data_IF_314478243011
#
_entry.id   IF_314478243011
#
_cell.length_a   1.000
_cell.length_b   1.000
_cell.length_c   1.000
_cell.angle_alpha   90.00
_cell.angle_beta   90.00
_cell.angle_gamma   90.00
#
_symmetry.space_group_name_H-M   'P 1'
#
loop_
_entity.id
_entity.type
_entity.pdbx_description
1 polymer ?
#
# COMPACT_ATOMS: atom_id res chain seq x y z
N UNK A 1 -12.18 10.96 -42.71
CA UNK A 1 -11.52 11.16 -41.35
C UNK A 1 -11.38 11.01 -40.29
N UNK A 2 -11.13 10.39 -39.50
CA UNK A 2 -11.87 10.11 -37.61
C UNK A 2 -10.56 10.79 -37.03
N UNK A 3 -10.68 11.97 -36.47
CA UNK A 3 -9.87 12.67 -35.62
C UNK A 3 -9.49 11.37 -34.43
N UNK A 4 -8.46 10.90 -34.35
CA UNK A 4 -7.58 10.37 -33.06
C UNK A 4 -7.01 11.41 -32.05
N UNK A 5 -8.11 11.55 -30.80
CA UNK A 5 -8.48 11.99 -29.68
C UNK A 5 -7.43 11.22 -28.96
N UNK A 6 -6.41 11.57 -28.88
CA UNK A 6 -5.10 10.93 -27.85
C UNK A 6 -5.82 11.14 -26.32
N UNK A 7 -6.71 9.85 -25.96
CA UNK A 7 -6.73 10.17 -24.30
C UNK A 7 -5.38 10.25 -23.65
N UNK A 8 -4.95 11.27 -22.90
CA UNK A 8 -3.86 11.73 -22.07
C UNK A 8 -5.01 11.44 -20.99
N UNK A 9 -4.32 10.04 -20.35
CA UNK A 9 -4.76 9.44 -19.21
C UNK A 9 -4.24 10.61 -18.29
N UNK A 10 -5.31 11.24 -17.35
CA UNK A 10 -4.84 11.73 -16.44
C UNK A 10 -4.99 10.80 -15.66
N UNK A 11 -3.92 10.63 -14.68
CA UNK A 11 -3.63 9.85 -13.67
C UNK A 11 -4.62 9.91 -12.20
N UNK A 12 -4.96 9.39 -11.61
CA UNK A 12 -6.19 9.72 -10.49
C UNK A 12 -5.18 10.11 -9.91
N UNK A 13 -5.61 11.33 -8.87
CA UNK A 13 -4.48 12.10 -7.84
C UNK A 13 -4.49 11.61 -6.72
N UNK A 14 -4.94 10.22 -6.68
CA UNK A 14 -5.67 10.20 -5.50
C UNK A 14 -4.60 8.33 -4.99
N UNK A 15 -3.25 8.03 -5.54
CA UNK A 15 -2.68 7.27 -5.03
C UNK A 15 -2.19 7.18 -3.77
N UNK A 16 -2.88 5.99 -3.23
CA UNK A 16 -2.26 5.69 -1.76
C UNK A 16 -1.19 4.62 -2.03
N UNK A 17 0.03 5.28 -1.47
CA UNK A 17 1.11 4.98 -1.39
C UNK A 17 1.32 3.79 -0.10
N UNK A 18 1.46 2.52 -0.76
CA UNK A 18 1.38 1.34 0.12
C UNK A 18 2.77 1.20 0.66
N UNK A 19 3.71 1.26 0.50
CA UNK A 19 5.31 1.28 0.97
C UNK A 19 6.06 2.41 0.32
N UNK A 20 7.22 2.74 1.03
CA UNK A 20 7.95 3.74 0.65
C UNK A 20 7.43 4.85 0.32
N UNK A 21 6.66 5.39 0.97
CA UNK A 21 5.62 6.80 0.95
C UNK A 21 6.19 8.08 0.62
N UNK A 22 7.15 8.25 2.26
CA UNK A 22 7.99 9.72 1.90
C UNK A 22 8.61 9.82 0.53
N UNK A 23 9.69 9.25 -0.22
CA UNK A 23 10.31 9.32 -1.04
C UNK A 23 9.67 9.09 -2.47
N UNK A 24 8.53 8.55 -2.34
CA UNK A 24 7.00 8.77 -3.21
C UNK A 24 6.19 10.13 -3.49
N UNK A 25 5.95 10.87 -2.20
CA UNK A 25 5.40 11.80 -1.51
C UNK A 25 6.46 13.06 -2.60
N UNK A 26 7.39 12.84 -2.10
CA UNK A 26 8.43 14.37 -2.34
C UNK A 26 8.81 13.90 -3.88
N UNK A 27 8.96 12.80 -4.73
CA UNK A 27 8.81 12.42 -6.04
C UNK A 27 7.25 12.84 -6.46
N UNK A 28 6.11 12.51 -5.84
CA UNK A 28 4.82 13.02 -6.80
C UNK A 28 4.99 15.11 -6.29
N UNK A 29 5.42 15.91 -5.66
CA UNK A 29 5.28 17.51 -5.12
C UNK A 29 6.46 17.75 -6.60
N UNK A 30 7.50 17.42 -6.79
CA UNK A 30 8.24 17.24 -7.89
C UNK A 30 7.82 17.54 -9.44
N UNK A 31 6.90 16.27 -9.87
CA UNK A 31 5.91 16.50 -10.63
C UNK A 31 5.13 17.45 -10.76
N UNK A 32 4.23 17.61 -9.64
CA UNK A 32 3.09 18.62 -9.67
C UNK A 32 3.22 19.64 -9.95
N UNK A 33 4.45 20.59 -9.54
CA UNK A 33 5.03 21.36 -10.07
C UNK A 33 5.57 21.74 -11.21
N UNK A 34 6.50 20.65 -11.77
CA UNK A 34 7.28 20.37 -12.83
C UNK A 34 5.62 21.17 -14.07
N UNK A 35 4.40 19.89 -13.67
CA UNK A 35 3.15 20.14 -14.60
C UNK A 35 3.14 21.34 -14.31
N UNK A 36 2.76 22.26 -13.80
CA UNK A 36 2.58 23.44 -13.49
C UNK A 36 3.07 23.99 -14.31
N UNK A 37 4.21 23.98 -14.88
CA UNK A 37 5.11 25.06 -15.70
C UNK A 37 5.39 24.32 -16.96
N UNK A 38 4.92 23.16 -17.26
CA UNK A 38 5.27 22.60 -18.41
C UNK A 38 4.55 22.68 -19.66
N UNK A 39 2.92 23.25 -19.54
CA UNK A 39 2.56 23.66 -20.93
C UNK A 39 3.21 25.31 -20.81
N UNK A 40 3.95 26.52 -20.20
CA UNK A 40 4.50 27.72 -20.41
C UNK A 40 5.74 27.16 -20.93
N UNK A 41 6.53 26.23 -20.31
CA UNK A 41 8.17 25.70 -20.96
C UNK A 41 7.53 25.48 -23.01
N UNK A 42 6.52 24.58 -23.07
CA UNK A 42 6.11 23.98 -24.25
C UNK A 42 6.15 24.90 -24.76
N UNK A 43 5.06 26.17 -24.76
CA UNK A 43 4.62 27.44 -25.66
C UNK A 43 5.75 28.41 -25.88
N UNK A 44 7.13 28.51 -24.89
CA UNK A 44 8.37 28.94 -25.14
C UNK A 44 8.87 28.53 -26.54
N UNK A 45 8.51 27.17 -26.91
CA UNK A 45 8.78 26.64 -28.25
C UNK A 45 10.70 26.54 -28.29
N UNK A 46 11.14 25.85 -27.55
CA UNK A 46 12.92 25.91 -27.18
C UNK A 46 13.24 25.94 -29.15
N UNK A 47 13.70 26.39 -29.83
CA UNK A 47 13.40 25.83 -30.87
C UNK A 47 14.68 25.14 -31.67
N UNK A 48 15.38 24.98 -30.76
CA UNK A 48 16.85 24.58 -30.91
C UNK A 48 17.04 23.00 -30.58
N UNK A 49 17.33 21.96 -31.64
CA UNK A 49 17.42 20.55 -31.51
C UNK A 49 17.46 20.06 -29.81
N UNK A 50 18.62 20.43 -29.32
CA UNK A 50 18.62 20.29 -28.01
C UNK A 50 17.47 21.11 -27.01
N UNK A 51 16.86 22.13 -27.15
CA UNK A 51 15.74 22.46 -26.06
C UNK A 51 14.50 21.73 -26.56
N UNK A 52 14.03 21.02 -27.86
CA UNK A 52 13.42 19.90 -28.09
C UNK A 52 13.85 18.86 -27.61
N UNK A 53 14.66 18.21 -27.59
CA UNK A 53 15.73 17.04 -26.90
C UNK A 53 15.14 17.10 -25.53
N UNK A 54 15.41 18.16 -24.90
CA UNK A 54 15.38 18.39 -23.41
C UNK A 54 14.16 18.59 -22.89
N UNK A 55 12.78 18.82 -23.28
CA UNK A 55 11.69 18.93 -23.26
C UNK A 55 11.06 17.40 -23.60
N UNK A 56 11.65 16.79 -24.68
CA UNK A 56 11.33 15.22 -24.18
C UNK A 56 11.90 14.27 -23.54
N UNK A 57 12.50 14.71 -23.38
CA UNK A 57 13.26 14.03 -22.07
C UNK A 57 13.07 14.00 -20.87
N UNK A 58 13.01 15.21 -20.13
CA UNK A 58 11.76 16.13 -19.34
C UNK A 58 10.72 15.40 -19.15
N UNK A 59 9.54 15.44 -20.54
CA UNK A 59 8.25 14.46 -20.23
C UNK A 59 8.47 13.07 -19.84
N UNK A 60 9.81 12.37 -20.78
CA UNK A 60 9.56 10.89 -20.08
C UNK A 60 10.04 10.60 -18.93
N UNK A 61 10.85 11.60 -18.55
CA UNK A 61 11.05 11.36 -16.95
C UNK A 61 9.89 11.48 -16.29
N UNK A 62 9.21 12.68 -16.21
CA UNK A 62 7.93 12.72 -15.73
C UNK A 62 6.78 11.38 -15.60
N UNK A 63 6.61 10.88 -17.14
CA UNK A 63 5.93 9.45 -17.13
C UNK A 63 6.88 8.48 -16.03
N UNK A 64 8.22 8.27 -16.46
CA UNK A 64 8.74 7.41 -15.50
C UNK A 64 8.02 7.35 -14.11
N UNK A 65 8.62 8.76 -13.59
CA UNK A 65 8.08 9.14 -11.96
C UNK A 65 6.62 8.86 -11.72
N UNK A 66 5.71 8.74 -12.64
CA UNK A 66 4.46 8.45 -12.39
C UNK A 66 4.13 6.86 -12.36
N UNK A 67 4.73 6.53 -13.21
CA UNK A 67 4.84 4.60 -13.32
C UNK A 67 5.50 4.41 -11.69
N UNK A 68 6.48 5.04 -11.67
CA UNK A 68 7.42 4.39 -10.34
C UNK A 68 6.10 4.92 -9.39
N UNK A 69 5.23 5.92 -8.94
CA UNK A 69 4.95 5.92 -7.87
C UNK A 69 3.17 4.72 -7.79
N UNK A 70 3.02 4.74 -9.46
CA UNK A 70 1.57 3.63 -9.37
C UNK A 70 1.93 2.53 -9.16
N UNK A 71 3.77 1.82 -9.19
CA UNK A 71 4.21 0.58 -8.91
C UNK A 71 3.83 0.33 -7.18
N UNK A 72 4.48 1.37 -6.81
CA UNK A 72 4.72 1.45 -5.52
C UNK A 72 3.28 1.92 -4.70
N UNK A 73 2.34 1.94 -5.40
CA UNK A 73 0.77 2.17 -5.02
C UNK A 73 0.19 0.57 -5.13
N UNK A 74 0.18 -0.11 -6.54
CA UNK A 74 -0.69 -1.25 -6.61
C UNK A 74 0.53 -2.78 -5.86
N UNK A 75 1.97 -2.32 -5.95
CA UNK A 75 2.60 -3.55 -5.98
C UNK A 75 2.07 -3.95 -4.61
N UNK A 76 2.57 -5.56 -4.21
CA UNK A 76 2.83 -6.11 -3.19
C UNK A 76 3.48 -5.42 -1.58
N UNK A 77 3.10 -5.34 -1.00
CA UNK A 77 3.98 -4.95 0.68
C UNK A 77 5.10 -4.99 0.79
N UNK A 78 5.09 -6.57 1.06
CA UNK A 78 6.50 -7.60 1.03
C UNK A 78 7.19 -6.91 -0.20
N UNK A 79 6.91 -7.14 -1.23
CA UNK A 79 7.58 -7.27 -2.31
C UNK A 79 8.08 -5.82 -2.59
N UNK A 80 7.39 -5.11 -2.43
CA UNK A 80 8.07 -3.52 -2.09
C UNK A 80 8.95 -3.26 -1.25
N UNK A 81 9.02 -4.23 -0.38
CA UNK A 81 10.15 -3.80 0.86
C UNK A 81 11.17 -4.68 0.94
N UNK A 82 11.39 -5.59 0.10
CA UNK A 82 12.51 -6.35 0.00
C UNK A 82 13.02 -5.59 -1.40
N UNK A 83 12.53 -4.91 -2.15
CA UNK A 83 12.99 -4.22 -3.67
C UNK A 83 13.39 -2.34 -2.96
N UNK A 84 13.11 -2.49 -1.90
CA UNK A 84 13.48 -1.18 -1.39
C UNK A 84 14.99 -0.06 -2.29
N UNK A 85 16.11 -0.74 -1.78
CA UNK A 85 16.81 -0.20 -2.65
C UNK A 85 16.83 0.07 -3.89
N UNK A 86 16.10 -0.87 -4.76
CA UNK A 86 16.40 -0.20 -6.37
C UNK A 86 14.81 0.44 -6.53
N UNK A 87 14.13 0.52 -5.94
CA UNK A 87 13.01 2.18 -6.01
C UNK A 87 13.58 3.27 -5.64
N UNK A 88 14.61 3.30 -4.48
CA UNK A 88 15.15 4.21 -4.16
C UNK A 88 16.16 4.86 -5.10
N UNK A 89 17.01 3.59 -5.65
CA UNK A 89 18.12 4.24 -7.33
C UNK A 89 17.33 4.66 -8.36
N UNK A 90 15.63 4.19 -8.33
CA UNK A 90 15.02 4.48 -9.53
C UNK A 90 14.36 5.89 -9.11
N UNK A 91 14.23 6.33 -8.25
CA UNK A 91 13.94 7.67 -7.41
C UNK A 91 14.87 8.55 -7.65
N UNK A 92 16.38 8.91 -7.49
CA UNK A 92 17.82 9.05 -7.57
C UNK A 92 18.32 9.23 -9.03
N UNK A 93 17.66 8.26 -10.04
CA UNK A 93 17.90 8.60 -11.38
C UNK A 93 17.14 9.51 -11.79
N UNK A 94 15.40 9.18 -10.98
CA UNK A 94 14.56 10.35 -12.14
C UNK A 94 14.82 11.55 -11.57
N UNK A 95 15.57 11.60 -10.37
CA UNK A 95 15.47 13.22 -9.65
C UNK A 95 16.73 13.86 -10.46
N UNK A 96 17.51 13.17 -10.91
CA UNK A 96 18.68 12.94 -11.70
C UNK A 96 18.11 14.03 -13.09
N UNK A 97 18.03 12.76 -13.61
CA UNK A 97 17.39 13.20 -14.59
C UNK A 97 16.29 14.53 -15.25
N UNK A 98 15.34 14.74 -13.96
CA UNK A 98 14.72 15.89 -14.25
C UNK A 98 15.34 17.26 -14.15
N UNK A 99 16.48 17.17 -13.02
CA UNK A 99 17.10 17.86 -12.82
C UNK A 99 18.09 18.28 -13.85
N UNK A 100 18.92 17.68 -14.62
CA UNK A 100 19.24 17.79 -15.81
C UNK A 100 18.93 18.42 -17.13
N UNK A 101 17.49 18.21 -17.08
CA UNK A 101 16.67 18.41 -18.29
C UNK A 101 15.71 19.77 -17.83
N UNK A 102 15.81 20.11 -16.84
CA UNK A 102 15.33 21.12 -16.47
C UNK A 102 16.74 22.69 -16.61
N UNK A 103 17.89 22.16 -16.05
CA UNK A 103 18.82 22.71 -15.74
C UNK A 103 19.33 23.82 -17.74
N UNK A 104 18.83 22.06 -18.32
CA UNK A 104 18.75 22.60 -19.72
C UNK A 104 18.49 23.65 -20.30
N UNK A 105 17.12 23.25 -19.80
CA UNK A 105 15.77 24.46 -20.34
C UNK A 105 15.90 25.79 -20.06
N UNK A 106 16.54 25.71 -18.60
CA UNK A 106 17.02 27.39 -17.48
C UNK A 106 17.19 28.28 -18.91
N UNK A 107 18.04 27.86 -19.35
CA UNK A 107 19.13 28.91 -20.87
C UNK A 107 18.18 29.37 -21.51
N UNK A 108 17.22 28.58 -22.34
CA UNK A 108 16.39 27.95 -23.43
C UNK A 108 14.84 29.56 -23.47
N UNK A 109 14.20 29.44 -21.87
CA UNK A 109 13.17 30.32 -21.79
C UNK A 109 13.70 31.68 -21.24
N UNK A 110 12.46 32.51 -21.00
CA UNK A 110 12.47 33.95 -20.56
C UNK A 110 12.69 33.60 -18.87
N UNK A 111 13.52 35.14 -18.71
CA UNK A 111 13.75 34.95 -17.22
C UNK A 111 12.81 35.03 -16.34
N UNK A 112 11.21 34.84 -16.26
CA UNK A 112 10.77 35.01 -15.34
C UNK A 112 10.31 33.38 -14.66
N UNK A 113 10.22 32.37 -16.05
CA UNK A 113 10.34 31.14 -15.99
C UNK A 113 11.61 30.61 -15.86
N UNK A 114 12.58 31.11 -16.03
CA UNK A 114 14.44 30.23 -15.72
C UNK A 114 14.10 30.81 -13.87
N UNK A 115 13.64 31.13 -13.27
CA UNK A 115 13.52 31.70 -12.17
C UNK A 115 12.70 30.76 -11.52
N UNK A 116 11.28 29.98 -11.93
CA UNK A 116 10.86 29.24 -11.68
C UNK A 116 11.44 27.74 -12.02
N UNK A 117 12.40 27.29 -12.76
CA UNK A 117 12.72 26.52 -12.97
C UNK A 117 13.81 26.16 -12.05
N UNK A 118 14.64 27.53 -11.67
CA UNK A 118 16.21 27.23 -10.93
C UNK A 118 15.16 26.99 -9.53
N UNK A 119 13.87 27.66 -8.69
CA UNK A 119 13.87 26.87 -7.80
C UNK A 119 13.30 25.57 -7.33
N UNK A 120 12.79 24.60 -8.09
CA UNK A 120 12.90 23.73 -8.79
C UNK A 120 13.94 22.49 -8.85
N UNK A 121 14.78 22.97 -9.65
CA UNK A 121 16.60 22.67 -9.65
C UNK A 121 17.06 22.40 -8.26
N UNK A 122 16.99 23.49 -7.61
CA UNK A 122 17.22 24.02 -6.29
C UNK A 122 16.83 22.67 -5.15
N UNK A 123 15.73 22.94 -5.13
CA UNK A 123 15.15 21.77 -4.28
C UNK A 123 15.23 20.25 -4.68
N UNK A 124 15.07 19.88 -6.05
CA UNK A 124 15.90 18.68 -6.03
C UNK A 124 17.35 18.02 -6.47
N UNK A 125 18.11 19.14 -5.56
CA UNK A 125 19.58 19.18 -5.60
C UNK A 125 19.92 18.17 -4.20
N UNK A 126 18.88 19.55 -3.33
CA UNK A 126 18.38 19.48 -1.89
C UNK A 126 17.86 17.97 -1.24
N UNK A 127 17.21 17.51 -1.84
CA UNK A 127 16.13 16.54 -1.51
C UNK A 127 16.79 15.02 -1.89
N UNK A 128 16.64 14.21 -0.68
CA UNK A 128 17.45 12.94 -0.55
C UNK A 128 16.10 11.67 -0.09
N UNK A 129 16.44 10.97 -1.54
CA UNK A 129 15.37 10.04 -1.01
C UNK A 129 15.81 8.76 0.28
N UNK A 130 14.65 8.24 0.82
CA UNK A 130 15.39 7.75 2.24
C UNK A 130 14.16 6.29 1.94
N UNK A 131 14.19 5.38 2.72
CA UNK A 131 13.63 3.91 3.04
C UNK A 131 13.25 4.03 4.18
N UNK A 132 11.91 4.10 4.52
CA UNK A 132 11.31 4.18 5.78
C UNK A 132 12.32 3.08 6.68
N UNK A 133 12.08 3.22 7.62
CA UNK A 133 13.30 2.35 8.95
C UNK A 133 12.71 0.88 8.94
N UNK A 134 11.41 0.89 9.26
CA UNK A 134 10.11 0.01 9.44
C UNK A 134 10.24 -0.76 7.79
N UNK A 135 10.45 -0.40 7.03
CA UNK A 135 9.94 -1.24 5.92
C UNK A 135 11.14 -1.69 4.89
N UNK A 136 12.24 -0.95 5.65
CA UNK A 136 13.70 -1.25 5.22
C UNK A 136 14.13 -2.84 6.27
N UNK A 137 13.65 -2.59 7.82
CA UNK A 137 13.83 -3.60 8.11
C UNK A 137 13.34 -4.88 7.45
N UNK A 138 11.85 -4.80 7.74
CA UNK A 138 10.83 -6.08 7.11
C UNK A 138 11.39 -6.67 5.69
N UNK A 139 11.95 -5.58 4.82
CA UNK A 139 12.54 -5.88 3.55
C UNK A 139 13.28 -6.75 3.30
N UNK A 140 14.97 -6.24 4.64
CA UNK A 140 15.99 -7.07 5.09
C UNK A 140 15.66 -8.30 5.60
N UNK A 141 14.77 -8.61 6.49
CA UNK A 141 14.35 -9.92 6.99
C UNK A 141 13.77 -10.64 6.22
N UNK A 142 12.65 -10.57 5.03
CA UNK A 142 12.00 -11.35 4.20
C UNK A 142 13.37 -12.49 2.80
N UNK A 143 14.66 -10.76 3.15
CA UNK A 143 15.61 -10.91 1.54
C UNK A 143 16.59 -12.11 2.55
N UNK A 144 17.04 -12.10 3.41
CA UNK A 144 17.72 -13.25 4.06
C UNK A 144 17.12 -14.51 3.83
N UNK A 145 16.16 -14.24 4.63
CA UNK A 145 14.87 -15.88 4.54
C UNK A 145 15.16 -16.41 2.90
N UNK A 146 14.70 -15.63 1.60
CA UNK A 146 14.94 -15.50 0.47
C UNK A 146 16.76 -16.07 -0.15
N UNK A 147 17.27 -15.78 0.38
CA UNK A 147 18.70 -15.81 0.59
C UNK A 147 19.18 -17.50 0.88
N UNK A 148 18.54 -17.56 2.11
CA UNK A 148 18.58 -18.87 2.92
C UNK A 148 17.83 -20.15 2.63
N UNK A 149 16.83 -20.27 2.14
CA UNK A 149 16.24 -21.03 2.02
C UNK A 149 16.26 -22.32 0.35
N UNK A 150 17.85 -21.72 0.28
CA UNK A 150 18.67 -22.06 -0.66
C UNK A 150 19.21 -23.66 -0.52
N UNK A 151 19.24 -23.80 1.13
CA UNK A 151 19.95 -24.87 1.59
C UNK A 151 18.67 -25.28 3.17
N UNK A 152 18.24 -26.98 3.33
CA UNK A 152 16.71 -26.82 3.41
C UNK A 152 17.38 -27.72 5.09
N UNK A 153 17.02 -27.51 6.08
CA UNK A 153 16.67 -28.33 7.31
C UNK A 153 15.38 -27.74 8.17
N UNK A 154 14.63 -28.67 9.22
CA UNK A 154 13.33 -28.62 9.95
C UNK A 154 13.57 -26.97 11.16
N UNK A 155 14.94 -26.53 11.24
CA UNK A 155 14.76 -25.22 11.73
C UNK A 155 14.36 -24.24 10.94
N UNK A 156 14.22 -23.95 9.31
CA UNK A 156 14.16 -23.15 8.48
C UNK A 156 12.54 -22.61 8.95
N UNK A 157 11.45 -23.94 9.61
CA UNK A 157 10.03 -23.64 9.42
C UNK A 157 9.38 -22.53 10.48
N UNK A 158 10.73 -22.51 11.69
CA UNK A 158 10.51 -21.44 12.83
C UNK A 158 11.04 -20.10 12.38
N UNK A 159 12.07 -20.19 11.58
CA UNK A 159 12.66 -18.46 11.33
C UNK A 159 11.94 -18.17 9.73
N UNK A 160 11.04 -18.92 8.85
CA UNK A 160 10.19 -18.49 8.02
C UNK A 160 9.13 -17.61 8.51
N UNK A 161 8.18 -18.22 9.81
CA UNK A 161 6.96 -18.13 10.17
C UNK A 161 7.80 -16.44 11.30
N UNK A 162 9.12 -16.73 12.14
CA UNK A 162 9.30 -15.25 12.57
C UNK A 162 9.77 -13.97 11.87
N UNK A 163 10.27 -14.21 10.59
CA UNK A 163 10.48 -13.63 9.81
C UNK A 163 9.36 -12.95 8.81
N UNK A 164 8.35 -13.93 8.71
CA UNK A 164 7.31 -13.45 7.94
C UNK A 164 6.25 -12.69 8.80
N UNK A 165 6.51 -13.03 10.11
CA UNK A 165 5.86 -12.03 11.61
C UNK A 165 5.82 -10.71 11.71
N UNK A 166 7.55 -10.38 11.68
CA UNK A 166 8.39 -9.68 11.73
C UNK A 166 7.63 -8.39 10.86
N UNK A 167 8.04 -8.55 9.22
CA UNK A 167 7.61 -8.14 8.71
C UNK A 167 6.28 -7.53 7.90
N UNK A 168 5.23 -8.30 7.97
CA UNK A 168 3.99 -8.40 8.37
C UNK A 168 3.26 -7.01 9.43
N UNK A 169 3.94 -7.16 10.70
CA UNK A 169 3.75 -6.09 11.62
C UNK A 169 4.52 -4.92 11.42
N UNK A 170 5.76 -5.10 10.62
CA UNK A 170 6.16 -3.66 9.91
C UNK A 170 5.46 -3.26 8.37
N UNK A 171 4.72 -3.57 8.27
CA UNK A 171 4.19 -3.21 7.11
C UNK A 171 2.84 -3.04 7.14
N UNK A 172 2.82 -3.63 8.32
CA UNK A 172 1.05 -3.35 8.22
C UNK A 172 -0.15 -4.40 7.81
N UNK A 173 0.50 -5.78 7.76
CA UNK A 173 0.07 -7.09 7.13
C UNK A 173 -0.98 -7.78 7.99
N UNK A 174 -1.53 -7.15 8.82
CA UNK A 174 -1.86 -7.76 10.29
C UNK A 174 -3.45 -8.42 10.67
N UNK A 175 -4.34 -8.28 9.61
CA UNK A 175 -5.50 -8.32 9.79
C UNK A 175 -5.58 -9.52 8.28
N UNK A 176 -6.64 -10.10 8.45
CA UNK A 176 -7.20 -10.97 7.55
C UNK A 176 -7.25 -10.16 5.91
N UNK A 177 -8.13 -9.09 6.06
CA UNK A 177 -8.34 -8.44 4.94
C UNK A 177 -6.75 -7.74 3.87
N UNK A 178 -6.05 -7.75 5.21
CA UNK A 178 -4.56 -6.97 4.30
C UNK A 178 -3.58 -8.44 4.12
N UNK A 179 -4.43 -9.05 4.70
CA UNK A 179 -3.15 -10.45 3.85
C UNK A 179 -4.02 -10.68 2.85
N UNK A 180 -5.61 -11.17 2.65
CA UNK A 180 -6.16 -11.29 1.36
C UNK A 180 -5.73 -10.16 0.19
N UNK A 181 -5.67 -8.99 0.30
CA UNK A 181 -4.92 -8.36 -0.71
C UNK A 181 -3.61 -8.46 -1.04
N UNK A 182 -2.98 -8.50 0.02
CA UNK A 182 -1.63 -8.70 -0.07
C UNK A 182 -1.25 -10.32 -1.32
N UNK A 183 -2.14 -11.03 -1.08
CA UNK A 183 -2.06 -12.32 -1.83
C UNK A 183 -2.58 -12.19 -3.20
N UNK A 184 -3.75 -11.51 -3.25
CA UNK A 184 -3.74 -10.79 -4.22
C UNK A 184 -2.91 -10.17 -5.40
N UNK A 185 -2.37 -9.44 -4.91
CA UNK A 185 -1.26 -8.15 -5.28
C UNK A 185 -0.38 -9.27 -5.83
N UNK A 186 0.19 -10.01 -5.30
CA UNK A 186 1.34 -11.02 -5.58
C UNK A 186 0.92 -11.63 -6.96
N UNK A 187 -0.36 -12.60 -6.85
CA UNK A 187 -0.66 -12.98 -8.00
C UNK A 187 -1.09 -12.35 -9.38
N UNK A 188 -1.45 -10.87 -8.97
CA UNK A 188 -1.00 -10.15 -10.35
C UNK A 188 0.07 -9.65 -10.54
N UNK A 189 1.33 -9.80 -9.85
CA UNK A 189 2.97 -9.13 -10.33
C UNK A 189 3.17 -10.42 -10.86
N UNK A 190 2.74 -11.79 -10.32
CA UNK A 190 2.96 -12.94 -11.50
C UNK A 190 1.92 -13.07 -12.51
N UNK A 191 1.13 -12.92 -12.94
CA UNK A 191 -0.15 -12.69 -14.20
C UNK A 191 0.81 -12.12 -15.17
N UNK A 192 1.41 -10.63 -14.58
CA UNK A 192 2.40 -9.72 -15.04
C UNK A 192 3.52 -10.41 -16.16
N UNK A 193 4.36 -11.23 -15.54
CA UNK A 193 5.83 -11.72 -15.44
C UNK A 193 5.36 -12.42 -16.44
N UNK A 194 5.99 -11.72 -18.33
CA UNK A 194 6.89 -13.06 -19.16
C UNK A 194 7.75 -13.52 -18.54
N UNK A 195 8.46 -14.73 -19.41
CA UNK A 195 9.18 -15.61 -19.20
C UNK A 195 10.71 -14.86 -19.42
N UNK A 196 10.62 -13.94 -19.11
CA UNK A 196 11.96 -12.78 -19.00
C UNK A 196 12.91 -12.48 -17.60
N UNK A 197 12.04 -12.62 -16.84
CA UNK A 197 12.20 -12.83 -15.51
C UNK A 197 11.95 -13.56 -14.64
N UNK A 198 13.16 -14.99 -14.56
CA UNK A 198 12.95 -15.95 -13.79
C UNK A 198 13.49 -15.82 -12.29
N UNK A 199 13.87 -15.12 -11.80
CA UNK A 199 14.34 -14.52 -10.68
C UNK A 199 13.38 -13.92 -9.87
N UNK A 200 12.83 -13.15 -10.49
CA UNK A 200 11.58 -12.36 -9.98
C UNK A 200 10.52 -13.58 -9.79
N UNK A 201 9.73 -14.27 -10.75
CA UNK A 201 9.15 -15.42 -10.89
C UNK A 201 9.44 -16.11 -9.50
N UNK A 202 10.73 -16.58 -9.12
CA UNK A 202 10.53 -17.22 -8.09
C UNK A 202 10.31 -16.53 -6.76
N UNK A 203 11.27 -14.91 -6.71
CA UNK A 203 10.70 -14.68 -5.49
C UNK A 203 9.19 -14.86 -5.40
N UNK A 204 8.75 -14.02 -5.93
CA UNK A 204 6.97 -13.96 -5.72
C UNK A 204 6.29 -15.42 -5.79
N UNK A 205 6.82 -16.30 -6.08
CA UNK A 205 6.18 -17.77 -5.84
C UNK A 205 6.34 -18.06 -4.26
N UNK A 206 7.81 -18.01 -3.62
CA UNK A 206 8.25 -18.17 -2.47
C UNK A 206 7.24 -16.80 -1.41
N UNK A 207 7.15 -15.49 -1.96
CA UNK A 207 6.29 -14.93 -0.85
C UNK A 207 4.92 -15.45 -1.08
N UNK A 208 4.38 -15.60 -1.96
CA UNK A 208 3.07 -16.41 -1.94
C UNK A 208 2.93 -17.59 -1.37
N UNK A 209 3.68 -18.68 -1.28
CA UNK A 209 4.32 -19.72 -0.20
C UNK A 209 3.91 -19.19 1.05
N UNK A 210 4.85 -18.37 2.09
CA UNK A 210 4.69 -17.91 2.85
C UNK A 210 3.65 -17.31 3.63
N UNK A 211 3.13 -16.56 2.65
CA UNK A 211 1.80 -15.80 2.79
C UNK A 211 0.50 -17.65 3.07
N UNK A 212 0.84 -18.07 2.05
CA UNK A 212 -0.27 -19.55 2.30
C UNK A 212 -0.20 -20.60 3.94
N UNK A 213 0.89 -20.47 3.84
CA UNK A 213 1.76 -21.43 4.96
C UNK A 213 1.49 -20.80 6.42
N UNK A 214 1.86 -19.79 6.51
CA UNK A 214 1.95 -18.90 8.19
C UNK A 214 0.82 -18.02 7.86
N UNK A 215 0.14 -17.13 6.74
CA UNK A 215 -0.66 -16.08 6.82
C UNK A 215 -1.90 -16.57 8.08
N UNK A 216 -2.20 -17.52 8.34
CA UNK A 216 -3.19 -17.45 8.94
C UNK A 216 -2.79 -17.45 10.74
N UNK A 217 -0.90 -17.23 10.62
CA UNK A 217 -0.64 -17.16 12.26
C UNK A 217 0.14 -15.78 12.60
N UNK A 218 0.10 -15.14 11.24
CA UNK A 218 0.12 -13.90 11.32
C UNK A 218 -0.78 -12.69 12.85
N UNK A 219 -2.22 -13.32 13.13
CA UNK A 219 -3.28 -12.47 13.95
C UNK A 219 -3.12 -13.17 14.85
N UNK A 220 -2.14 -14.10 15.53
CA UNK A 220 -2.10 -14.79 16.61
C UNK A 220 -1.57 -14.62 17.97
N UNK A 221 -0.67 -13.52 18.13
CA UNK A 221 0.02 -12.70 19.36
C UNK A 221 0.21 -11.52 19.37
N UNK A 222 -1.60 -11.63 20.59
CA UNK A 222 -2.38 -10.07 20.84
C UNK A 222 -2.43 -10.49 22.45
N UNK A 223 -2.28 -11.47 23.07
CA UNK A 223 -2.39 -12.00 24.54
C UNK A 223 -1.38 -12.96 24.57
N UNK A 224 -0.83 -12.64 26.03
CA UNK A 224 -0.17 -13.12 26.95
C UNK A 224 0.81 -12.54 27.25
N UNK A 225 0.70 -11.19 28.20
CA UNK A 225 1.83 -10.32 29.06
C UNK A 225 1.26 -9.48 29.50
N UNK A 226 0.34 -9.72 30.61
CA UNK A 226 -0.16 -8.45 31.76
C UNK A 226 -0.11 -9.43 33.23
N UNK A 227 1.09 -9.81 33.51
CA UNK A 227 1.47 -9.29 34.92
C UNK A 227 0.56 -9.96 36.05
N UNK A 228 0.91 -11.06 36.57
CA UNK A 228 0.21 -11.59 37.85
C UNK A 228 2.05 -11.49 39.12
N UNK A 229 2.33 -10.57 39.20
CA UNK A 229 2.87 -10.74 40.47
C UNK A 229 1.56 -9.74 41.58
N UNK A 230 1.75 -10.64 42.97
CA UNK A 230 1.22 -10.24 44.24
C UNK A 230 0.04 -9.12 44.16
N UNK A 231 -0.65 -10.48 44.76
CA UNK A 231 -1.62 -9.80 46.00
C UNK A 231 -2.33 -11.16 46.59
N UNK A 232 -1.48 -11.18 47.90
CA UNK A 232 -2.30 -12.50 48.67
C UNK A 232 -3.00 -11.91 49.29
N UNK A 233 -3.66 -12.28 50.60
CA UNK A 233 -4.41 -12.10 51.55
C UNK A 233 -6.01 -11.75 51.33
N UNK A 234 -6.88 -11.74 52.08
CA UNK A 234 -7.19 -12.93 52.75
C UNK A 234 -8.99 -12.73 52.80
N UNK A 235 -9.94 -14.25 52.76
CA UNK A 235 -11.13 -14.77 53.83
C UNK A 235 -11.55 -15.53 53.84
N UNK A 236 -11.92 -16.66 54.34
CA UNK A 236 -12.36 -18.02 53.96
C UNK A 236 -14.25 -17.18 54.36
N UNK A 237 -14.75 -18.21 53.92
CA UNK A 237 -15.87 -18.84 54.65
C UNK A 237 -16.94 -19.37 54.20
N UNK A 238 -17.22 -21.17 54.04
CA UNK A 238 -18.18 -22.14 54.53
C UNK A 238 -19.44 -22.23 53.76
N UNK A 239 -19.28 -23.04 52.80
CA UNK A 239 -20.83 -23.89 52.03
C UNK A 239 -22.23 -23.33 52.66
N UNK A 240 -23.28 -24.60 52.06
CA UNK A 240 -23.20 -25.16 51.17
C UNK A 240 -25.00 -24.85 50.24
N UNK A 241 -25.07 -25.66 48.73
CA UNK A 241 -26.29 -25.70 48.54
C UNK A 241 -27.38 -25.60 48.81
N UNK A 242 -28.44 -25.78 47.82
CA UNK A 242 -29.84 -26.48 47.69
C UNK A 242 -30.23 -26.39 46.02
N UNK A 243 -30.35 -27.59 45.84
CA UNK A 243 -30.69 -27.98 44.01
C UNK A 243 -32.50 -28.66 44.45
N UNK A 244 -33.58 -27.97 43.42
CA UNK A 244 -35.03 -28.70 43.38
C UNK A 244 -35.33 -27.96 41.71
N UNK A 245 -35.98 -29.57 41.59
CA UNK A 245 -36.84 -29.47 40.42
C UNK A 245 -37.67 -28.83 39.75
N UNK A 246 -37.89 -28.68 38.06
CA UNK A 246 -38.57 -28.57 37.23
C UNK A 246 -40.47 -28.90 37.56
N UNK A 247 -40.71 -28.44 36.26
CA UNK A 247 -42.01 -28.77 35.89
C UNK A 247 -42.31 -27.45 34.32
N UNK A 248 -42.55 -27.80 33.25
CA UNK A 248 -43.42 -28.11 32.23
C UNK A 248 -44.20 -26.75 32.25
N UNK A 249 -44.63 -26.20 30.81
CA UNK A 249 -45.60 -26.08 29.96
C UNK A 249 -46.34 -24.50 30.08
N UNK A 250 -46.43 -23.68 29.14
CA UNK A 250 -47.02 -23.33 28.54
C UNK A 250 -47.25 -21.97 27.68
N UNK A 251 -47.11 -22.21 26.40
CA UNK A 251 -46.97 -20.87 25.78
C UNK A 251 -47.78 -19.51 25.93
N UNK A 252 -46.55 -18.28 25.53
CA UNK A 252 -47.25 -17.00 25.01
C UNK A 252 -46.19 -16.69 24.13
N UNK A 253 -46.38 -16.38 23.07
CA UNK A 253 -46.29 -14.84 21.75
C UNK A 253 -45.85 -13.80 23.10
N UNK A 254 -44.62 -13.66 23.07
CA UNK A 254 -44.56 -11.90 23.73
C UNK A 254 -43.23 -11.86 22.12
N UNK A 255 -44.03 -10.26 21.84
CA UNK A 255 -43.43 -9.83 20.69
C UNK A 255 -42.84 -8.72 21.40
N UNK A 256 -41.90 -8.42 20.73
CA UNK A 256 -40.34 -7.45 20.74
C UNK A 256 -39.89 -7.56 21.97
N UNK A 257 -38.57 -7.54 21.93
CA UNK A 257 -37.25 -6.56 21.87
C UNK A 257 -36.60 -6.93 20.84
N UNK A 258 -36.53 -6.20 19.91
CA UNK A 258 -35.33 -6.46 18.71
C UNK A 258 -35.00 -4.45 18.89
N UNK A 259 -33.50 -4.89 19.50
CA UNK A 259 -32.76 -3.14 19.88
C UNK A 259 -32.87 -2.46 18.70
N UNK A 260 -33.60 -1.26 18.92
CA UNK A 260 -33.97 -0.49 17.96
C UNK A 260 -32.06 0.02 17.51
N UNK A 261 -31.82 -0.08 16.01
CA UNK A 261 -30.24 0.46 15.63
C UNK A 261 -30.25 2.03 15.47
N UNK A 262 -28.69 2.31 16.01
CA UNK A 262 -28.45 4.17 16.22
C UNK A 262 -28.85 4.83 14.95
N UNK A 263 -29.29 6.01 14.99
CA UNK A 263 -30.05 6.82 14.72
C UNK A 263 -29.08 7.22 13.74
N UNK A 264 -27.54 7.11 13.39
CA UNK A 264 -26.58 7.11 11.79
C UNK A 264 -27.11 5.55 11.25
N UNK A 265 -27.10 4.69 11.40
CA UNK A 265 -28.03 3.55 10.61
C UNK A 265 -29.19 3.59 10.36
N UNK A 266 -29.70 4.56 10.43
CA UNK A 266 -31.26 4.74 9.74
C UNK A 266 -31.69 5.48 8.26
N UNK A 267 -31.57 4.97 7.15
CA UNK A 267 -31.80 5.48 5.82
C UNK A 267 -32.82 5.48 5.05
N UNK A 268 -33.57 6.75 5.37
CA UNK A 268 -34.51 7.21 4.61
C UNK A 268 -35.45 6.75 3.31
N UNK A 269 -34.71 5.71 3.02
CA UNK A 269 -35.12 5.34 1.40
C UNK A 269 -35.53 3.97 2.44
N UNK A 270 -34.64 2.64 3.41
CA UNK A 270 -35.47 1.94 3.51
C UNK A 270 -36.60 2.15 4.38
N UNK A 271 -36.87 3.05 5.20
CA UNK A 271 -38.34 2.80 5.58
C UNK A 271 -39.00 3.25 4.96
N UNK A 272 -39.14 3.30 3.53
CA UNK A 272 -40.16 3.94 2.42
C UNK A 272 -40.48 2.33 1.48
N UNK A 273 -39.64 1.62 1.76
CA UNK A 273 -39.36 0.31 1.20
C UNK A 273 -40.46 -1.07 1.62
N UNK A 274 -40.11 -0.94 3.19
CA UNK A 274 -40.62 -1.84 4.40
C UNK A 274 -42.23 -2.24 4.15
N UNK A 275 -43.19 -0.59 3.63
CA UNK A 275 -44.69 -0.70 3.72
C UNK A 275 -45.21 -1.15 2.69
N UNK A 276 -44.62 -1.51 1.67
CA UNK A 276 -45.08 -2.06 0.17
C UNK A 276 -45.66 -3.71 0.44
N UNK A 277 -46.70 -3.90 1.01
CA UNK A 277 -47.09 -5.31 0.94
C UNK A 277 -47.38 -5.97 -0.74
N UNK A 278 -46.31 -7.22 -0.73
CA UNK A 278 -46.15 -7.72 -1.67
C UNK A 278 -47.66 -8.48 -1.86
N UNK A 279 -48.21 -8.15 -3.00
CA UNK A 279 -49.56 -8.83 -3.53
C UNK A 279 -48.94 -10.48 -3.92
N UNK A 280 -49.37 -11.57 -3.44
CA UNK A 280 -48.78 -12.64 -4.07
C UNK A 280 -50.76 -13.29 -4.48
N UNK A 281 -51.03 -13.46 -6.10
CA UNK A 281 -51.86 -13.85 -6.09
C UNK A 281 -51.61 -15.13 -6.73
N UNK A 282 -52.57 -16.10 -5.87
CA UNK A 282 -52.81 -17.84 -6.11
C UNK A 282 -53.37 -17.75 -7.36
#
# INVERSE_FOLDING_TARGET
MQNEVANVVELPYYCSVKVHRLMCLDLMKFIDRISQIFSAIESVRPGCVSGIQALCSLQNAMEKAKLLILHCSYSSKIYLAITGDKIMLRCEKIRSALELCLSQLQNMVPPLLASQISRIVDDLRVVTFTVESSEDEAGKVVLALIQQDMAASDSVNMLELKALQLAALRLHITSHMALLIEKRSIKKLLDKILDTDPTKKKILKYLLYLLRKYGKSIGGHRTENNITQHKKSLNQSTEPEMQVEKAREEAQLDVFDTPEPPDEFLCPLSERLMYDPVIIAN
#
